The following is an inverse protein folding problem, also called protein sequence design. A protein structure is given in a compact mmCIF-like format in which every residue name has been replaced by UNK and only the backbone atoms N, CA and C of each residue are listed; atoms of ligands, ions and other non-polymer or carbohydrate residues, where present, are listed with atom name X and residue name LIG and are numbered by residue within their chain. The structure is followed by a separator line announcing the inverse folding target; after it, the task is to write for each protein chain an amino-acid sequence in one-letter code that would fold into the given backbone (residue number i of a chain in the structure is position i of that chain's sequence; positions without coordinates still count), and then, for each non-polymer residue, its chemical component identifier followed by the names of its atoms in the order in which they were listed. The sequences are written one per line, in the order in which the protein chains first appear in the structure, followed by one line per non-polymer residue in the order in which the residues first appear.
data_IF_427345982361
#
_entry.id   IF_427345982361
#
_cell.length_a   1.000
_cell.length_b   1.000
_cell.length_c   1.000
_cell.angle_alpha   90.00
_cell.angle_beta   90.00
_cell.angle_gamma   90.00
#
_symmetry.space_group_name_H-M   'P 1'
#
loop_
_entity.id
_entity.type
_entity.pdbx_description
1 polymer ?
#
# COMPACT_ATOMS: atom_id res chain seq x y z
N UNK A 1 -64.85 31.55 -8.02
CA UNK A 1 -64.05 32.31 -7.26
C UNK A 1 -62.95 31.70 -6.54
N UNK A 2 -61.73 31.89 -7.39
CA UNK A 2 -60.33 30.96 -6.80
C UNK A 2 -60.44 29.90 -6.83
N UNK A 3 -60.31 29.78 -8.07
CA UNK A 3 -58.34 28.73 -8.55
C UNK A 3 -57.70 27.89 -8.22
N UNK A 4 -57.93 26.95 -8.90
CA UNK A 4 -56.67 25.50 -9.23
C UNK A 4 -55.50 25.65 -8.95
N UNK A 5 -55.49 24.57 -8.01
CA UNK A 5 -54.05 23.86 -7.58
C UNK A 5 -53.40 23.45 -8.75
N UNK A 6 -52.49 24.13 -9.28
CA UNK A 6 -51.19 24.12 -10.57
C UNK A 6 -50.07 23.06 -9.86
N UNK A 7 -50.60 20.92 -10.10
CA UNK A 7 -49.74 21.07 -9.93
C UNK A 7 -48.70 20.53 -11.01
N UNK A 8 -47.92 21.34 -9.96
CA UNK A 8 -46.43 21.19 -10.85
C UNK A 8 -45.44 19.69 -11.49
N UNK A 9 -47.02 19.43 -12.05
CA UNK A 9 -46.06 18.33 -13.13
C UNK A 9 -44.47 18.83 -13.43
N UNK A 10 -43.32 17.90 -13.01
CA UNK A 10 -42.09 18.20 -13.13
C UNK A 10 -41.67 17.10 -14.46
N UNK A 11 -41.38 17.64 -15.74
CA UNK A 11 -40.62 16.66 -17.04
C UNK A 11 -39.84 16.10 -16.36
N UNK A 12 -39.84 14.51 -16.44
CA UNK A 12 -38.47 14.03 -15.55
C UNK A 12 -37.80 14.18 -17.00
N UNK A 13 -36.20 14.59 -17.17
CA UNK A 13 -35.45 15.26 -17.65
C UNK A 13 -35.01 13.59 -18.66
N UNK A 14 -35.86 13.40 -19.88
CA UNK A 14 -34.71 12.21 -20.14
C UNK A 14 -33.00 12.64 -19.93
N UNK A 15 -32.73 11.42 -19.94
CA UNK A 15 -31.06 11.26 -19.92
C UNK A 15 -30.66 10.35 -20.82
N UNK A 16 -30.36 11.56 -21.95
CA UNK A 16 -30.06 11.25 -23.58
C UNK A 16 -28.71 10.50 -22.84
N UNK A 17 -28.73 9.30 -23.50
CA UNK A 17 -27.34 8.47 -23.44
C UNK A 17 -26.62 9.08 -24.46
N UNK A 18 -26.15 9.69 -24.51
CA UNK A 18 -24.49 10.38 -25.96
C UNK A 18 -23.61 10.04 -25.65
N UNK A 19 -23.47 8.59 -26.02
CA UNK A 19 -22.28 7.52 -26.47
C UNK A 19 -20.76 8.48 -27.33
N UNK A 20 -20.63 9.27 -26.06
CA UNK A 20 -19.21 9.88 -26.67
C UNK A 20 -18.27 9.66 -25.81
N UNK A 21 -17.45 8.71 -26.06
CA UNK A 21 -16.64 7.94 -26.37
C UNK A 21 -16.20 8.59 -24.60
N UNK A 22 -15.88 6.94 -24.36
CA UNK A 22 -16.00 7.34 -22.61
C UNK A 22 -13.84 7.28 -23.20
N UNK A 23 -13.57 8.59 -22.53
CA UNK A 23 -12.49 9.39 -22.20
C UNK A 23 -11.53 8.01 -21.91
N UNK A 24 -10.82 7.70 -22.88
CA UNK A 24 -9.32 6.93 -22.62
C UNK A 24 -8.44 7.39 -21.11
N UNK A 25 -8.71 6.98 -20.38
CA UNK A 25 -8.00 7.26 -19.09
C UNK A 25 -6.65 7.07 -19.13
N UNK A 26 -6.40 8.24 -20.30
CA UNK A 26 -4.80 8.34 -20.05
C UNK A 26 -4.09 8.32 -18.95
N UNK A 27 -3.18 6.84 -18.80
CA UNK A 27 -2.62 6.88 -17.19
C UNK A 27 -1.06 7.36 -17.16
N UNK A 28 -1.17 8.58 -17.63
CA UNK A 28 -0.02 9.77 -17.38
C UNK A 28 -0.38 10.36 -16.10
N UNK A 29 -0.18 9.76 -15.31
CA UNK A 29 -0.76 10.34 -13.78
C UNK A 29 0.86 9.98 -14.03
N UNK A 30 1.58 11.68 -14.70
CA UNK A 30 2.86 12.13 -13.51
C UNK A 30 2.77 12.70 -11.99
N UNK A 31 2.87 11.69 -11.30
CA UNK A 31 2.55 12.34 -9.92
C UNK A 31 3.71 12.34 -9.46
N UNK A 32 4.11 13.65 -9.19
CA UNK A 32 5.32 14.15 -8.68
C UNK A 32 4.95 14.06 -7.20
N UNK A 33 5.67 11.93 -6.77
CA UNK A 33 6.01 11.42 -5.79
C UNK A 33 7.62 11.21 -5.66
N UNK A 34 8.11 11.81 -5.39
CA UNK A 34 9.81 12.33 -5.51
C UNK A 34 10.20 11.00 -4.40
N UNK A 35 9.98 10.19 -3.80
CA UNK A 35 10.33 9.14 -3.23
C UNK A 35 9.08 7.70 -3.01
N UNK A 36 8.63 7.39 -3.60
CA UNK A 36 7.26 6.35 -3.33
C UNK A 36 7.23 5.13 -4.79
N UNK A 37 8.05 4.39 -5.27
CA UNK A 37 8.39 3.38 -5.89
C UNK A 37 9.80 2.74 -5.51
N UNK A 38 10.37 2.83 -4.76
CA UNK A 38 11.71 1.71 -4.14
C UNK A 38 10.54 0.36 -4.33
N UNK A 39 10.53 0.09 -5.52
CA UNK A 39 10.29 -0.98 -5.62
C UNK A 39 11.39 -1.77 -5.25
N UNK A 40 10.89 -3.35 -3.64
CA UNK A 40 12.15 -3.37 -3.21
C UNK A 40 12.05 -4.85 -4.62
N UNK A 41 13.37 -4.84 -5.15
CA UNK A 41 13.61 -6.17 -5.58
C UNK A 41 14.50 -7.28 -4.99
N UNK A 42 14.17 -8.22 -4.51
CA UNK A 42 14.64 -9.25 -3.93
C UNK A 42 16.01 -9.38 -3.94
N UNK A 43 16.72 -9.42 -5.26
CA UNK A 43 18.29 -9.60 -5.83
C UNK A 43 19.53 -8.23 -5.36
N UNK A 44 18.50 -6.99 -4.56
CA UNK A 44 19.11 -5.98 -4.58
C UNK A 44 18.92 -5.08 -2.80
N UNK A 45 18.23 -6.47 -1.79
CA UNK A 45 17.94 -5.97 -0.51
C UNK A 45 18.79 -5.35 0.51
N UNK A 46 19.00 -4.10 0.72
CA UNK A 46 20.10 -3.65 2.27
C UNK A 46 20.28 -5.20 3.00
N UNK A 47 21.29 -4.64 3.58
CA UNK A 47 21.73 -5.72 4.88
C UNK A 47 20.35 -5.24 5.76
N UNK A 48 20.37 -3.92 6.18
CA UNK A 48 19.41 -3.81 7.24
C UNK A 48 17.97 -3.37 6.60
N UNK A 49 17.20 -3.89 6.99
CA UNK A 49 15.59 -3.41 7.01
C UNK A 49 14.94 -2.88 7.78
N UNK A 50 13.88 -1.70 7.44
CA UNK A 50 12.90 -1.70 8.01
C UNK A 50 11.63 -2.45 8.39
N UNK A 51 10.93 -2.13 9.77
CA UNK A 51 9.65 -3.02 10.03
C UNK A 51 9.02 -3.25 8.93
N UNK A 52 8.75 -1.61 8.19
CA UNK A 52 7.91 -1.64 6.70
C UNK A 52 8.35 -2.65 5.60
N UNK A 53 9.63 -2.20 5.47
CA UNK A 53 10.20 -2.95 4.19
C UNK A 53 9.91 -4.78 4.37
N UNK A 54 10.36 -5.30 5.90
CA UNK A 54 9.72 -6.11 6.12
C UNK A 54 8.65 -6.87 5.51
N UNK A 55 7.49 -6.38 6.32
CA UNK A 55 6.30 -6.14 6.16
C UNK A 55 5.78 -6.64 4.93
N UNK A 56 6.29 -5.72 4.07
CA UNK A 56 5.83 -5.52 2.60
C UNK A 56 6.40 -6.46 1.98
N UNK A 57 7.72 -7.10 1.72
CA UNK A 57 8.31 -8.79 1.51
C UNK A 57 7.80 -9.84 2.30
N UNK A 58 7.05 -9.85 3.37
CA UNK A 58 6.59 -11.60 3.96
C UNK A 58 4.93 -10.95 4.11
N UNK A 59 4.83 -10.14 3.01
CA UNK A 59 3.35 -9.40 3.09
C UNK A 59 2.23 -9.74 4.35
N UNK A 60 2.74 -8.99 5.19
CA UNK A 60 1.97 -9.23 6.94
C UNK A 60 2.07 -7.95 7.48
N UNK A 61 1.02 -7.30 8.19
CA UNK A 61 1.22 -6.09 8.67
C UNK A 61 2.20 -5.87 9.50
N UNK A 62 3.18 -4.66 9.66
CA UNK A 62 4.33 -4.00 10.52
C UNK A 62 3.76 -4.61 12.14
N UNK A 63 2.55 -4.57 12.01
CA UNK A 63 2.42 -5.16 13.70
C UNK A 63 2.84 -5.84 14.09
N UNK A 64 2.40 -7.41 13.04
CA UNK A 64 3.06 -8.32 13.25
C UNK A 64 4.53 -8.90 13.30
N UNK A 65 5.17 -7.97 12.53
CA UNK A 65 6.70 -7.91 12.55
C UNK A 65 7.22 -7.57 14.12
N UNK A 66 6.49 -6.43 14.38
CA UNK A 66 6.97 -5.50 16.23
C UNK A 66 6.61 -6.83 16.81
N UNK A 67 5.31 -7.50 17.05
CA UNK A 67 5.20 -8.68 17.84
C UNK A 67 6.15 -10.08 17.60
N UNK A 68 6.69 -10.23 16.44
CA UNK A 68 7.55 -11.24 16.46
C UNK A 68 8.65 -10.52 16.61
N UNK A 69 9.24 -9.44 16.66
CA UNK A 69 10.43 -9.14 17.38
C UNK A 69 10.60 -9.52 18.83
N UNK A 70 9.49 -9.12 19.73
CA UNK A 70 8.88 -9.19 20.87
C UNK A 70 9.30 -10.73 21.52
N UNK A 71 8.71 -11.63 20.47
CA UNK A 71 8.32 -12.99 20.60
C UNK A 71 9.71 -13.30 20.22
N UNK A 72 10.73 -13.31 19.48
CA UNK A 72 12.48 -13.71 19.63
C UNK A 72 12.23 -14.17 18.36
N UNK A 73 10.80 -14.59 17.45
CA UNK A 73 11.09 -15.34 15.93
C UNK A 73 11.84 -14.51 15.15
N UNK A 74 11.90 -12.88 15.10
CA UNK A 74 12.60 -12.33 14.22
C UNK A 74 13.36 -11.76 14.90
N UNK A 75 14.61 -11.85 15.16
CA UNK A 75 15.34 -10.79 16.32
C UNK A 75 15.66 -9.45 15.79
N UNK A 76 15.08 -8.18 16.47
CA UNK A 76 15.50 -6.84 16.12
C UNK A 76 16.44 -6.42 16.90
N UNK A 77 17.54 -5.87 15.62
CA UNK A 77 18.47 -4.76 16.12
C UNK A 77 18.28 -3.61 16.62
N UNK A 78 18.50 -2.82 17.71
CA UNK A 78 17.98 -1.37 18.19
C UNK A 78 19.21 -0.33 17.66
N UNK A 79 18.68 0.34 16.74
CA UNK A 79 20.25 0.94 15.65
C UNK A 79 20.18 2.64 17.33
N UNK A 80 19.08 3.36 18.11
CA UNK A 80 19.30 4.51 18.34
C UNK A 80 18.48 3.93 20.03
N UNK A 81 18.36 5.10 20.60
CA UNK A 81 17.99 5.54 21.82
C UNK A 81 16.65 5.42 22.01
N UNK A 82 16.10 5.95 20.83
CA UNK A 82 14.51 5.86 20.37
C UNK A 82 13.60 4.46 20.66
N UNK A 83 14.73 3.65 20.41
CA UNK A 83 14.32 2.33 20.38
C UNK A 83 13.66 1.72 18.79
N UNK A 84 14.80 2.32 17.65
CA UNK A 84 13.56 1.87 16.06
C UNK A 84 14.76 0.46 15.86
N UNK A 85 13.73 -0.20 15.24
CA UNK A 85 13.68 -1.28 15.27
C UNK A 85 14.56 -1.86 13.66
N UNK A 86 15.82 -2.64 13.50
CA UNK A 86 15.40 -3.54 11.81
C UNK A 86 16.12 -4.69 12.02
N UNK A 87 16.11 -4.68 11.02
CA UNK A 87 16.32 -6.49 10.90
C UNK A 87 17.45 -6.71 9.81
N UNK A 88 18.21 -8.06 10.09
CA UNK A 88 19.05 -8.47 9.26
C UNK A 88 18.25 -8.96 7.97
N UNK A 89 19.05 -8.46 6.64
CA UNK A 89 18.54 -9.29 5.41
C UNK A 89 17.74 -10.78 5.71
N UNK A 90 19.69 -11.71 6.15
CA UNK A 90 19.40 -13.04 6.17
C UNK A 90 18.40 -13.44 7.11
N UNK A 91 17.96 -12.82 8.41
CA UNK A 91 16.60 -13.13 9.29
C UNK A 91 15.48 -13.25 7.96
N UNK A 92 15.60 -12.06 7.13
CA UNK A 92 13.86 -12.07 6.48
C UNK A 92 14.29 -13.19 5.00
N UNK A 93 15.04 -12.86 4.68
CA UNK A 93 15.30 -14.26 3.69
C UNK A 93 15.17 -16.07 4.11
N UNK A 94 15.36 -16.22 5.89
CA UNK A 94 15.58 -17.34 6.40
C UNK A 94 13.48 -17.82 6.64
N UNK A 95 13.07 -16.66 6.78
CA UNK A 95 11.89 -16.83 6.78
C UNK A 95 11.12 -17.18 5.72
N UNK A 96 11.76 -16.49 4.35
CA UNK A 96 11.52 -17.09 3.35
C UNK A 96 11.90 -18.48 2.68
N UNK A 97 12.26 -19.64 3.36
CA UNK A 97 12.95 -20.64 3.02
C UNK A 97 13.66 -20.59 2.22
N UNK A 98 14.62 -19.30 1.93
CA UNK A 98 15.70 -18.94 0.99
C UNK A 98 16.95 -19.37 1.77
N UNK A 99 17.15 -20.50 2.34
CA UNK A 99 18.51 -21.14 2.55
C UNK A 99 19.68 -20.64 1.60
N UNK A 100 20.45 -19.90 1.93
CA UNK A 100 22.15 -19.85 1.16
C UNK A 100 22.45 -21.43 1.78
N UNK A 101 22.68 -22.60 1.29
CA UNK A 101 23.54 -23.52 1.72
C UNK A 101 24.53 -22.96 1.70
N UNK A 102 25.53 -22.97 2.74
CA UNK A 102 26.30 -22.96 3.07
C UNK A 102 27.59 -23.62 2.51
#
# INVERSE_FOLDING_TARGET
MLILIKAVFRPTKEVVMNNQSIPKINLNTQTNTAGLEKRLSLDNLPDLLTVREVAEILRVSPLTIKRWGKRGKLPAIRINSRGDRRYKKEAVLWLLGMQEEK
#
